data_IF_837455075581
#
_entry.id   IF_837455075581
#
_cell.length_a   1.000
_cell.length_b   1.000
_cell.length_c   1.000
_cell.angle_alpha   90.00
_cell.angle_beta   90.00
_cell.angle_gamma   90.00
#
_symmetry.space_group_name_H-M   'P 1'
#
loop_
_entity.id
_entity.type
_entity.pdbx_description
1 polymer ?
#
# COMPACT_ATOMS: atom_id res chain seq x y z
N UNK A 1 -13.12 20.15 19.14
CA UNK A 1 -12.83 18.94 18.61
C UNK A 1 -11.77 19.04 17.56
N UNK A 2 -10.33 18.65 17.39
CA UNK A 2 -9.39 18.90 16.95
C UNK A 2 -9.43 17.65 15.82
N UNK A 3 -9.71 18.19 14.15
CA UNK A 3 -9.93 17.23 13.52
C UNK A 3 -8.15 16.65 13.34
N UNK A 4 -8.02 15.12 12.80
CA UNK A 4 -6.45 15.46 13.25
C UNK A 4 -6.54 14.87 11.69
N UNK A 5 -5.79 15.73 10.96
CA UNK A 5 -5.29 15.37 8.98
C UNK A 5 -4.77 14.02 9.41
N UNK A 6 -5.03 13.47 8.17
CA UNK A 6 -4.18 12.04 7.97
C UNK A 6 -3.34 12.37 7.03
N UNK A 7 -2.27 11.48 7.48
CA UNK A 7 -1.02 11.98 7.26
C UNK A 7 -0.67 10.63 6.64
N UNK A 8 -0.89 10.78 5.10
CA UNK A 8 -0.39 9.82 3.94
C UNK A 8 1.46 9.81 3.25
N UNK A 9 1.72 8.72 3.63
CA UNK A 9 2.84 8.22 2.79
C UNK A 9 2.68 7.41 1.60
N UNK A 10 2.93 7.43 0.42
CA UNK A 10 2.91 7.14 -1.09
C UNK A 10 4.19 6.59 -1.05
N UNK A 11 3.91 4.37 -1.52
CA UNK A 11 5.14 4.11 -1.36
C UNK A 11 5.00 3.92 -3.24
N UNK A 12 6.22 3.81 -3.61
CA UNK A 12 6.04 3.25 -5.37
C UNK A 12 7.83 1.80 -5.11
N UNK A 13 7.20 1.33 -6.37
CA UNK A 13 8.49 0.24 -6.21
C UNK A 13 7.96 -0.81 -7.24
N UNK A 14 8.81 -1.45 -7.80
CA UNK A 14 8.73 -2.60 -8.36
C UNK A 14 7.60 -3.76 -8.70
N UNK A 15 6.78 -4.01 -9.72
CA UNK A 15 5.62 -4.52 -9.52
C UNK A 15 5.95 -6.63 -9.46
N UNK A 16 7.58 -6.27 -9.76
CA UNK A 16 7.98 -8.13 -9.71
C UNK A 16 8.46 -8.10 -8.84
N UNK A 17 8.94 -7.93 -7.65
CA UNK A 17 9.36 -8.63 -6.70
C UNK A 17 8.20 -8.92 -5.87
N UNK A 18 9.17 -10.07 -5.20
CA UNK A 18 8.51 -11.44 -4.24
C UNK A 18 9.05 -11.27 -3.45
N UNK A 19 8.47 -12.46 -2.48
CA UNK A 19 8.89 -12.48 -0.88
C UNK A 19 10.02 -13.19 -0.35
N UNK A 20 11.10 -13.65 -1.95
CA UNK A 20 12.22 -14.16 -2.19
C UNK A 20 13.22 -13.31 -2.01
N UNK A 21 12.76 -11.80 -2.61
CA UNK A 21 13.47 -10.96 -2.63
C UNK A 21 14.10 -9.87 -1.79
N UNK A 22 15.33 -9.57 -1.29
CA UNK A 22 15.35 -8.70 0.01
C UNK A 22 14.59 -7.07 0.10
N UNK A 23 14.19 -6.91 -0.86
CA UNK A 23 13.96 -5.17 -1.07
C UNK A 23 11.89 -5.80 -0.80
N UNK A 24 11.25 -6.83 -1.02
CA UNK A 24 10.07 -7.65 -0.45
C UNK A 24 10.14 -6.99 0.97
N UNK A 25 10.83 -8.07 1.91
CA UNK A 25 11.22 -7.49 3.29
C UNK A 25 11.19 -6.28 4.03
N UNK A 26 12.20 -5.53 3.18
CA UNK A 26 12.27 -4.32 3.72
C UNK A 26 11.22 -3.70 3.37
N UNK A 27 10.62 -3.15 2.05
CA UNK A 27 9.23 -2.42 1.87
C UNK A 27 8.04 -3.27 2.82
N UNK A 28 7.81 -4.17 3.35
CA UNK A 28 7.30 -5.16 4.45
C UNK A 28 7.15 -4.24 5.42
N UNK A 29 8.58 -4.48 6.32
CA UNK A 29 9.11 -3.76 7.23
C UNK A 29 9.11 -2.40 7.49
N UNK A 30 9.15 -1.27 6.27
CA UNK A 30 8.37 -0.14 6.10
C UNK A 30 7.11 -0.21 6.73
N UNK A 31 6.37 -0.94 6.20
CA UNK A 31 4.89 -0.48 6.01
C UNK A 31 4.10 -0.50 7.15
N UNK A 32 4.91 -1.73 8.01
CA UNK A 32 4.73 -1.71 9.52
C UNK A 32 5.10 -0.80 10.53
N UNK A 33 6.74 -0.24 10.55
CA UNK A 33 7.16 0.69 10.63
C UNK A 33 6.01 1.93 10.67
N UNK A 34 5.64 2.52 9.72
CA UNK A 34 4.55 3.51 8.96
C UNK A 34 3.38 3.49 9.78
N UNK A 35 2.63 2.11 9.74
CA UNK A 35 1.31 2.00 10.59
C UNK A 35 1.50 2.15 11.86
N UNK A 36 2.76 1.76 12.49
CA UNK A 36 2.94 1.69 13.99
C UNK A 36 2.80 3.39 13.95
N UNK A 37 3.32 4.20 13.56
CA UNK A 37 3.65 5.34 13.78
C UNK A 37 2.10 6.36 13.34
N UNK A 38 1.19 5.60 13.29
CA UNK A 38 -0.05 6.36 12.32
C UNK A 38 0.32 7.11 11.21
N UNK A 39 0.71 6.66 10.67
CA UNK A 39 0.24 7.15 9.18
C UNK A 39 -0.63 6.07 8.40
N UNK A 40 -1.10 6.74 7.29
CA UNK A 40 -1.58 5.75 6.39
C UNK A 40 -1.00 5.68 5.21
N UNK A 41 -1.16 4.74 4.57
CA UNK A 41 0.12 4.27 3.45
C UNK A 41 -1.01 3.84 2.18
N UNK A 42 -0.17 4.69 0.78
CA UNK A 42 -0.84 4.98 -0.03
C UNK A 42 -0.09 4.05 -0.99
N UNK A 43 -0.72 3.47 -2.34
CA UNK A 43 0.07 2.79 -2.59
C UNK A 43 -0.08 2.68 -4.40
N UNK A 44 -0.25 2.11 -5.63
CA UNK A 44 -0.56 1.66 -6.81
C UNK A 44 -1.40 0.37 -6.54
N UNK A 45 -1.35 -0.61 -5.61
CA UNK A 45 -2.24 -1.31 -5.02
C UNK A 45 -2.08 -2.73 -5.65
N UNK A 46 -0.98 -3.15 -6.65
CA UNK A 46 -0.70 -4.03 -6.93
C UNK A 46 0.24 -5.01 -6.51
N UNK A 47 1.02 -5.97 -7.22
CA UNK A 47 1.83 -6.42 -6.59
C UNK A 47 3.45 -6.03 -6.34
N UNK A 48 4.77 -6.66 -6.18
CA UNK A 48 5.65 -6.43 -5.58
C UNK A 48 5.74 -5.55 -4.53
N UNK A 49 6.70 -4.74 -4.56
CA UNK A 49 6.53 -3.50 -3.52
C UNK A 49 5.99 -3.06 -2.59
N UNK A 50 4.75 -2.58 -3.79
CA UNK A 50 3.34 -2.09 -3.21
C UNK A 50 2.88 -3.05 -2.56
N UNK A 51 2.88 -4.45 -2.78
CA UNK A 51 1.96 -5.17 -1.97
C UNK A 51 2.38 -5.47 -0.57
N UNK A 52 3.81 -5.52 -1.04
CA UNK A 52 4.69 -6.00 0.52
C UNK A 52 4.25 -4.71 1.52
N UNK A 53 4.57 -3.28 1.15
CA UNK A 53 4.41 -2.27 1.89
C UNK A 53 2.46 -1.97 2.60
N UNK A 54 1.71 -2.96 1.40
CA UNK A 54 0.48 -2.91 2.07
C UNK A 54 0.58 -3.51 3.04
N UNK A 55 0.70 -5.22 2.51
CA UNK A 55 1.18 -6.31 3.91
C UNK A 55 1.47 -5.85 5.12
N UNK A 56 2.71 -5.20 4.89
CA UNK A 56 3.30 -4.94 6.28
C UNK A 56 2.53 -4.13 6.99
N UNK A 57 1.43 -2.96 6.57
CA UNK A 57 1.05 -2.02 7.31
C UNK A 57 -0.33 -3.04 7.71
N UNK A 58 -1.43 -3.69 6.78
CA UNK A 58 -2.52 -4.38 7.05
C UNK A 58 -1.88 -5.49 8.85
N UNK A 59 -0.88 -5.70 8.27
CA UNK A 59 -0.67 -6.51 9.84
C UNK A 59 -0.83 -6.02 11.23
N UNK A 60 -0.42 -4.85 11.43
CA UNK A 60 -0.28 -3.60 11.91
C UNK A 60 -2.17 -3.10 12.41
N UNK A 61 -2.68 -3.21 11.33
CA UNK A 61 -3.83 -2.91 11.48
C UNK A 61 -3.86 -1.69 10.79
N UNK A 62 -3.19 -0.56 10.25
CA UNK A 62 -2.78 0.26 9.29
C UNK A 62 -3.48 0.80 8.14
N UNK A 63 -4.42 1.73 7.93
CA UNK A 63 -5.08 1.73 6.70
C UNK A 63 -4.20 2.03 5.44
N UNK A 64 -4.66 1.54 4.05
CA UNK A 64 -4.04 1.35 3.16
C UNK A 64 -4.72 1.60 1.77
N UNK A 65 -4.33 2.62 1.42
CA UNK A 65 -5.55 3.17 0.30
C UNK A 65 -4.38 2.87 -1.39
N UNK A 66 -5.37 2.24 -1.94
CA UNK A 66 -4.64 1.52 -2.90
C UNK A 66 -5.30 2.56 -4.43
N UNK A 67 -4.38 3.62 -4.95
CA UNK A 67 -4.99 4.27 -6.64
C UNK A 67 -4.78 3.47 -7.61
N UNK A 68 -6.21 2.86 -7.64
CA UNK A 68 -6.48 1.55 -8.75
C UNK A 68 -6.52 2.21 -10.13
N UNK A 69 -5.65 1.52 -11.09
CA UNK A 69 -6.70 1.80 -12.68
C UNK A 69 -7.61 0.81 -13.12
N UNK A 70 -8.69 1.26 -13.47
CA UNK A 70 -9.42 0.50 -14.13
C UNK A 70 -9.69 -0.53 -15.31
N UNK A 71 -8.36 -0.07 -15.79
CA UNK A 71 -7.93 -0.53 -17.64
C UNK A 71 -6.83 -1.66 -17.37
N UNK A 72 -6.32 -1.73 -15.86
CA UNK A 72 -5.95 -3.24 -15.71
C UNK A 72 -6.50 -4.36 -15.66
N UNK A 73 -5.97 -5.42 -15.68
CA UNK A 73 -6.68 -6.90 -15.67
C UNK A 73 -6.61 -7.58 -14.33
N UNK A 74 -5.55 -6.90 -13.98
CA UNK A 74 -4.71 -7.03 -12.42
C UNK A 74 -5.63 -6.90 -11.50
N UNK A 75 -5.73 -8.27 -10.56
CA UNK A 75 -6.49 -7.72 -9.29
C UNK A 75 -5.36 -6.94 -8.10
N UNK A 76 -6.09 -6.18 -7.46
CA UNK A 76 -5.40 -5.24 -6.74
C UNK A 76 -5.16 -6.54 -5.78
N UNK A 77 -3.62 -5.90 -5.19
CA UNK A 77 -3.65 -6.59 -3.57
C UNK A 77 -4.48 -6.55 -2.89
N UNK A 78 -5.14 -8.04 -1.79
CA UNK A 78 -5.91 -8.18 -1.01
C UNK A 78 -5.43 -7.31 0.14
N UNK A 79 -4.28 -6.28 0.51
CA UNK A 79 -4.32 -5.73 1.85
C UNK A 79 -4.68 -4.27 1.55
N UNK A 80 -5.39 -4.03 0.57
CA UNK A 80 -5.89 -2.73 0.63
C UNK A 80 -7.30 -2.52 1.14
N UNK A 81 -7.19 -1.42 2.06
CA UNK A 81 -8.57 -1.22 2.96
C UNK A 81 -9.35 -0.30 1.80
N UNK A 82 -9.17 0.77 1.28
CA UNK A 82 -9.98 1.20 0.06
C UNK A 82 -9.01 1.49 -0.85
N UNK A 83 -10.09 1.26 -2.61
CA UNK A 83 -9.52 1.38 -3.56
C UNK A 83 -10.14 2.47 -4.09
N UNK A 84 -9.07 3.29 -4.63
CA UNK A 84 -9.56 4.32 -5.53
C UNK A 84 -9.28 4.23 -6.89
N UNK A 85 -10.46 4.17 -7.44
CA UNK A 85 -10.29 4.14 -8.75
C UNK A 85 -10.74 5.18 -9.56
N UNK A 86 -8.97 5.40 -10.52
CA UNK A 86 -8.93 6.54 -11.85
C UNK A 86 -10.13 6.53 -12.61
N UNK A 87 -10.73 7.25 -13.17
CA UNK A 87 -11.42 7.70 -13.83
C UNK A 87 -10.81 7.15 -15.56
N UNK A 88 -11.59 6.75 -16.20
CA UNK A 88 -11.58 6.15 -17.28
C UNK A 88 -11.81 7.75 -18.27
N UNK A 89 -11.00 8.24 -19.27
CA UNK A 89 -10.98 9.17 -20.27
C UNK A 89 -11.22 8.47 -21.57
#
# INVERSE_FOLDING_TARGET
MVETQERIVTIFGGSRCTEADPEYAQAHRVGELLAEAGFVICTGGYLGIMEAASRGAREKGGRVLGIVMNQFKAEPNRYLTDKVATAQY
#
